data_IF_595653958684
#
_entry.id   IF_595653958684
#
_cell.length_a   1.000
_cell.length_b   1.000
_cell.length_c   1.000
_cell.angle_alpha   90.00
_cell.angle_beta   90.00
_cell.angle_gamma   90.00
#
_symmetry.space_group_name_H-M   'P 1'
#
loop_
_entity.id
_entity.type
_entity.pdbx_description
1 polymer ?
#
# COMPACT_ATOMS: atom_id res chain seq x y z
N UNK A 1 0.32 14.13 -3.14
CA UNK A 1 0.27 12.90 -2.00
C UNK A 1 1.22 12.61 -1.17
N UNK A 2 2.20 12.92 -1.01
CA UNK A 2 3.35 12.18 -0.02
C UNK A 2 3.19 13.48 1.19
N UNK A 3 2.61 14.68 1.16
CA UNK A 3 2.41 15.37 2.59
C UNK A 3 1.00 14.80 3.35
N UNK A 4 0.31 14.09 2.77
CA UNK A 4 -1.18 13.69 3.31
C UNK A 4 -0.76 12.70 4.12
N UNK A 5 0.36 11.47 3.82
CA UNK A 5 0.54 10.51 4.06
C UNK A 5 1.99 10.86 5.22
N UNK A 6 2.72 11.58 4.92
CA UNK A 6 3.73 12.01 5.85
C UNK A 6 3.19 12.55 7.03
N UNK A 7 2.21 13.59 7.18
CA UNK A 7 1.60 13.90 8.14
C UNK A 7 0.79 13.14 9.36
N UNK A 8 -0.22 12.53 8.59
CA UNK A 8 -1.10 11.73 9.12
C UNK A 8 0.06 9.89 9.44
N UNK A 9 0.39 9.86 8.88
CA UNK A 9 1.62 8.12 9.50
C UNK A 9 3.08 8.38 8.59
N UNK A 10 4.25 9.01 8.94
CA UNK A 10 5.35 8.61 7.98
C UNK A 10 6.06 7.41 8.85
N UNK A 11 5.65 6.32 9.29
CA UNK A 11 6.46 5.13 9.13
C UNK A 11 5.67 4.40 7.89
N UNK A 12 4.26 4.09 7.99
CA UNK A 12 3.67 3.98 7.15
C UNK A 12 4.21 4.41 5.39
N UNK A 13 3.89 5.93 5.25
CA UNK A 13 4.71 6.21 4.03
C UNK A 13 6.34 5.68 3.98
N UNK A 14 6.89 5.31 4.91
CA UNK A 14 8.59 5.02 4.25
C UNK A 14 8.58 3.56 4.26
N UNK A 15 7.49 3.18 4.57
CA UNK A 15 7.13 1.39 4.91
C UNK A 15 6.64 0.83 2.95
N UNK A 16 5.33 1.82 3.04
CA UNK A 16 5.38 1.72 1.48
C UNK A 16 6.15 2.32 0.62
N UNK A 17 6.99 3.12 0.28
CA UNK A 17 8.39 3.82 -0.55
C UNK A 17 9.20 2.51 -0.93
N UNK A 18 9.81 1.72 0.50
CA UNK A 18 10.89 1.03 0.48
C UNK A 18 9.96 -0.28 0.03
N UNK A 19 8.58 -0.35 0.05
CA UNK A 19 8.23 -1.63 -1.02
C UNK A 19 8.01 -3.26 -0.91
N UNK A 20 8.36 -3.35 0.36
CA UNK A 20 8.26 -4.72 0.13
C UNK A 20 7.38 -5.92 1.36
N UNK A 21 6.09 -5.79 0.80
CA UNK A 21 4.78 -6.70 1.18
C UNK A 21 4.20 -8.30 0.45
N UNK A 22 4.91 -7.97 -0.96
CA UNK A 22 4.91 -9.21 -1.53
C UNK A 22 5.25 -10.55 -1.05
N UNK A 23 4.72 -11.46 -0.96
CA UNK A 23 5.02 -12.66 -0.07
C UNK A 23 5.46 -13.78 -1.31
N UNK A 24 6.02 -14.15 -1.76
CA UNK A 24 6.64 -15.28 -2.75
C UNK A 24 5.90 -16.39 -2.57
N UNK A 25 5.43 -16.91 -0.96
CA UNK A 25 5.50 -18.41 -0.89
C UNK A 25 3.45 -18.72 -0.94
N UNK A 26 3.80 -20.27 -0.93
CA UNK A 26 1.86 -20.38 -0.95
C UNK A 26 1.81 -20.07 0.26
N UNK A 27 0.18 -19.90 0.08
CA UNK A 27 -0.85 -19.65 1.26
C UNK A 27 -0.51 -20.92 2.14
N UNK A 28 -0.62 -21.84 1.89
CA UNK A 28 -0.16 -23.12 2.58
C UNK A 28 0.88 -22.96 3.76
N UNK A 29 1.86 -22.21 3.27
CA UNK A 29 3.05 -22.25 4.00
C UNK A 29 3.43 -20.92 4.40
N UNK A 30 2.34 -20.23 4.68
CA UNK A 30 2.49 -18.56 5.33
C UNK A 30 2.78 -19.26 6.87
N UNK A 31 3.70 -18.46 7.44
CA UNK A 31 3.82 -18.04 9.35
C UNK A 31 3.28 -17.27 9.92
N UNK A 32 3.44 -16.84 11.01
CA UNK A 32 3.03 -15.31 11.66
C UNK A 32 3.41 -14.08 10.75
N UNK A 33 4.85 -14.00 10.83
CA UNK A 33 5.58 -13.10 10.29
C UNK A 33 4.84 -13.23 8.91
N UNK A 34 4.45 -14.14 7.94
CA UNK A 34 4.17 -13.62 6.40
C UNK A 34 2.42 -12.88 6.60
N UNK A 35 1.63 -13.31 7.85
CA UNK A 35 0.20 -12.57 8.28
C UNK A 35 0.86 -11.31 8.52
N UNK A 36 1.79 -10.90 9.20
CA UNK A 36 1.52 -9.77 10.03
C UNK A 36 2.01 -8.60 8.74
N UNK A 37 2.94 -8.92 7.74
CA UNK A 37 3.18 -8.29 6.13
C UNK A 37 2.31 -8.59 5.21
N UNK A 38 1.25 -9.04 5.58
CA UNK A 38 -0.17 -9.48 4.52
C UNK A 38 -1.38 -8.15 5.41
N UNK A 39 -1.23 -8.13 6.48
CA UNK A 39 -2.21 -7.18 7.33
C UNK A 39 -1.57 -5.63 7.29
N UNK A 40 -0.28 -5.69 7.63
CA UNK A 40 0.26 -4.38 7.57
C UNK A 40 0.02 -3.66 5.89
N UNK A 41 0.14 -4.62 4.70
CA UNK A 41 -0.11 -4.15 3.57
C UNK A 41 -1.32 -3.78 3.00
N UNK A 42 -2.48 -4.88 3.82
CA UNK A 42 -3.81 -4.27 4.24
C UNK A 42 -3.98 -2.59 4.35
N UNK A 43 -3.64 -2.67 5.90
CA UNK A 43 -3.52 -1.42 6.63
C UNK A 43 -3.43 -0.08 5.43
N UNK A 44 -1.68 0.00 5.23
CA UNK A 44 -1.27 0.63 3.79
C UNK A 44 -2.11 0.77 3.00
N UNK A 45 -3.09 -0.22 2.15
CA UNK A 45 -3.45 0.01 0.94
C UNK A 45 -4.93 0.89 1.64
N UNK A 46 -5.56 0.32 2.47
CA UNK A 46 -6.31 1.12 3.53
C UNK A 46 -6.36 2.84 3.43
N UNK A 47 -5.10 2.69 4.44
CA UNK A 47 -4.85 4.22 4.21
C UNK A 47 -4.64 4.64 2.77
N UNK A 48 -3.89 4.73 1.99
CA UNK A 48 -4.29 5.46 0.65
C UNK A 48 -5.48 5.21 0.22
N UNK A 49 -6.17 4.20 0.07
CA UNK A 49 -7.49 4.56 -0.81
C UNK A 49 -8.28 5.66 0.12
N UNK A 50 -8.34 5.75 1.64
CA UNK A 50 -8.82 6.41 2.44
C UNK A 50 -8.56 7.98 1.61
N UNK A 51 -7.24 8.45 1.10
CA UNK A 51 -6.94 9.63 1.32
C UNK A 51 -7.59 10.05 -0.47
N UNK A 52 -7.96 9.00 -1.36
CA UNK A 52 -8.42 9.25 -2.66
C UNK A 52 -9.65 9.70 -3.12
N UNK A 53 -9.66 10.15 -3.76
CA UNK A 53 -10.58 10.88 -4.24
C UNK A 53 -11.52 9.32 -5.58
N UNK A 54 -12.95 9.16 -5.65
CA UNK A 54 -13.57 8.03 -6.27
C UNK A 54 -12.82 8.09 -7.80
N UNK A 55 -12.66 9.18 -8.23
CA UNK A 55 -11.61 9.18 -9.65
C UNK A 55 -10.39 8.50 -9.69
N UNK A 56 -9.75 8.69 -8.57
CA UNK A 56 -8.13 8.06 -8.24
C UNK A 56 -8.67 6.67 -8.16
N UNK A 57 -9.11 6.80 -7.10
CA UNK A 57 -9.41 5.01 -6.42
C UNK A 57 -9.92 4.17 -8.22
N UNK A 58 -10.61 4.54 -9.08
CA UNK A 58 -11.34 4.09 -9.55
C UNK A 58 -9.83 3.33 -10.42
N UNK A 59 -9.09 4.34 -10.15
CA UNK A 59 -7.67 4.05 -11.47
C UNK A 59 -6.51 3.12 -10.95
N UNK A 60 -6.96 2.61 -9.59
CA UNK A 60 -5.92 2.20 -8.96
C UNK A 60 -6.48 0.88 -8.22
N UNK A 61 -7.40 1.01 -7.90
CA UNK A 61 -8.35 -0.16 -7.01
C UNK A 61 -8.34 -1.88 -7.15
N UNK A 62 -7.43 -1.95 -8.19
CA UNK A 62 -7.19 -3.27 -9.04
C UNK A 62 -5.76 -3.91 -8.47
N UNK A 63 -5.28 -3.14 -7.88
CA UNK A 63 -3.85 -3.49 -7.29
C UNK A 63 -3.91 -4.22 -6.24
N UNK A 64 -3.11 -4.89 -5.84
CA UNK A 64 -2.83 -6.04 -4.90
C UNK A 64 -2.03 -5.27 -3.78
N UNK A 65 -1.30 -4.48 -3.81
CA UNK A 65 0.10 -4.00 -2.90
C UNK A 65 -0.45 -2.59 -2.94
N UNK A 66 0.02 -2.24 -1.76
CA UNK A 66 0.50 -0.85 -1.39
C UNK A 66 1.45 -0.12 -2.05
N UNK A 67 2.35 -0.65 -2.49
CA UNK A 67 3.62 -0.06 -3.15
C UNK A 67 3.03 0.34 -4.71
N UNK A 68 2.55 -0.84 -5.58
CA UNK A 68 1.71 -0.71 -6.64
C UNK A 68 1.14 0.43 -7.17
N UNK A 69 0.04 0.79 -5.78
CA UNK A 69 -0.74 1.66 -5.66
C UNK A 69 -0.19 3.39 -6.04
N UNK A 70 1.07 3.09 -4.85
CA UNK A 70 1.89 4.51 -4.71
C UNK A 70 2.48 4.84 -5.45
N UNK A 71 3.25 3.57 -6.34
CA UNK A 71 4.08 3.77 -8.03
C UNK A 71 3.10 4.57 -8.21
N UNK A 72 1.92 3.52 -8.94
CA UNK A 72 1.29 4.33 -9.80
C UNK A 72 0.47 5.35 -9.71
N UNK A 73 0.20 6.13 -8.32
CA UNK A 73 -0.18 7.39 -7.93
C UNK A 73 0.58 8.60 -8.44
N UNK A 74 2.08 8.12 -8.01
CA UNK A 74 3.39 8.65 -8.05
C UNK A 74 3.53 9.32 -9.47
N UNK A 75 2.99 7.99 -10.69
CA UNK A 75 3.29 8.11 -11.87
C UNK A 75 1.99 9.02 -13.04
N UNK A 76 1.11 8.94 -12.02
CA UNK A 76 0.25 9.80 -12.60
C UNK A 76 -0.12 11.15 -12.03
N UNK A 77 0.28 11.67 -11.00
CA UNK A 77 -0.24 12.56 -10.27
C UNK A 77 1.41 13.34 -9.08
N UNK A 78 2.31 12.74 -9.58
CA UNK A 78 4.00 13.19 -8.77
C UNK A 78 4.93 14.05 -9.86
#
# INVERSE_FOLDING_TARGET
MGHYFIANDYQTWKQIEDGSYKIEKDMANWNSHDLDLIELNAKDMHTIFSALREKQYNQVQNYENAKEIWDKLKELYG
#
